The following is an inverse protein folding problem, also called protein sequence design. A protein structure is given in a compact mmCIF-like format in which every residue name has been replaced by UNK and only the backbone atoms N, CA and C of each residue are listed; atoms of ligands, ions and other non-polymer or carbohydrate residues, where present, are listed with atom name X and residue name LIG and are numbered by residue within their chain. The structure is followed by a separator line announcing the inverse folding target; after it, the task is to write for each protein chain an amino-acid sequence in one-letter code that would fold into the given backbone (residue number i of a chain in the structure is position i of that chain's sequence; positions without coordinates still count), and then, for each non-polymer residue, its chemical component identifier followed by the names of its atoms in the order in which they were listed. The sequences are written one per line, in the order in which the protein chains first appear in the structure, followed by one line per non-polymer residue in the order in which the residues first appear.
data_IF_326972741571
#
_entry.id   IF_326972741571
#
_cell.length_a   1.000
_cell.length_b   1.000
_cell.length_c   1.000
_cell.angle_alpha   90.00
_cell.angle_beta   90.00
_cell.angle_gamma   90.00
#
_symmetry.space_group_name_H-M   'P 1'
#
loop_
_entity.id
_entity.type
_entity.pdbx_description
1 polymer ?
#
# COMPACT_ATOMS: atom_id res chain seq x y z
N UNK A 1 -3.30 -27.04 23.58
CA UNK A 1 -4.08 -27.24 23.21
C UNK A 1 -4.58 -25.58 22.60
N UNK A 2 -5.49 -26.47 21.57
CA UNK A 2 -6.22 -25.24 20.68
C UNK A 2 -7.65 -24.24 21.33
N UNK A 3 -7.52 -23.17 20.70
CA UNK A 3 -9.22 -22.69 20.64
C UNK A 3 -9.31 -22.02 19.32
N UNK A 4 -10.04 -22.12 18.50
CA UNK A 4 -10.63 -21.55 17.39
C UNK A 4 -11.27 -20.82 17.30
N UNK A 5 -11.73 -19.68 16.48
CA UNK A 5 -12.79 -19.31 15.97
C UNK A 5 -12.79 -18.78 14.88
N UNK A 6 -12.85 -19.32 13.02
CA UNK A 6 -13.06 -18.37 12.09
C UNK A 6 -15.01 -18.32 12.07
N UNK A 7 -15.28 -16.73 11.49
CA UNK A 7 -16.54 -17.16 10.71
C UNK A 7 -16.35 -15.89 9.80
N UNK A 8 -16.37 -16.52 8.47
CA UNK A 8 -17.03 -15.73 7.24
C UNK A 8 -18.64 -15.85 7.25
N UNK A 9 -18.95 -14.93 7.09
CA UNK A 9 -20.37 -14.39 6.49
C UNK A 9 -20.40 -14.09 5.08
N UNK A 10 -20.78 -14.83 4.35
CA UNK A 10 -21.55 -15.04 3.09
C UNK A 10 -22.58 -15.13 2.72
N UNK A 11 -23.01 -14.15 2.61
CA UNK A 11 -24.61 -13.65 2.20
C UNK A 11 -25.19 -13.08 0.66
N UNK A 12 -25.67 -14.18 -0.43
CA UNK A 12 -25.97 -13.99 -1.89
C UNK A 12 -27.85 -13.33 -1.46
N UNK A 13 -27.84 -12.60 -2.59
CA UNK A 13 -29.44 -12.29 -2.48
C UNK A 13 -29.29 -12.60 -4.37
N UNK A 14 -30.08 -13.40 -4.80
CA UNK A 14 -30.50 -13.44 -5.89
C UNK A 14 -31.89 -12.63 -6.40
N UNK A 15 -31.90 -11.49 -7.02
CA UNK A 15 -33.66 -11.35 -7.58
C UNK A 15 -33.95 -11.91 -8.64
N UNK A 16 -34.65 -12.66 -8.65
CA UNK A 16 -35.82 -13.10 -9.43
C UNK A 16 -36.87 -12.30 -10.24
N UNK A 17 -36.87 -12.64 -11.25
CA UNK A 17 -38.36 -12.50 -11.79
C UNK A 17 -39.15 -11.47 -12.31
N UNK A 18 -39.11 -11.29 -13.39
CA UNK A 18 -40.20 -10.42 -14.40
C UNK A 18 -40.27 -10.50 -15.69
N UNK A 19 -40.91 -11.39 -16.18
CA UNK A 19 -41.45 -11.67 -17.69
C UNK A 19 -42.44 -10.93 -18.15
N UNK A 20 -42.22 -10.13 -19.25
CA UNK A 20 -43.14 -8.71 -19.53
C UNK A 20 -43.03 -8.67 -21.04
N UNK A 21 -44.18 -9.15 -21.49
CA UNK A 21 -44.27 -9.05 -23.09
C UNK A 21 -44.93 -7.59 -23.46
N UNK A 22 -44.47 -6.93 -24.38
CA UNK A 22 -44.92 -5.96 -25.66
C UNK A 22 -44.41 -5.41 -26.71
N UNK A 23 -45.14 -6.31 -27.63
CA UNK A 23 -44.64 -5.89 -28.58
C UNK A 23 -44.87 -4.44 -29.74
N UNK A 24 -43.85 -3.84 -30.11
CA UNK A 24 -44.11 -2.52 -30.74
C UNK A 24 -42.79 -2.05 -31.73
N UNK A 25 -43.03 -1.86 -32.43
CA UNK A 25 -41.83 -2.08 -33.97
C UNK A 25 -42.01 -0.23 -33.97
N UNK A 26 -41.24 0.11 -33.56
CA UNK A 26 -40.43 1.51 -34.16
C UNK A 26 -39.55 1.09 -34.69
N UNK A 27 -39.61 1.85 -35.88
CA UNK A 27 -38.43 1.93 -36.97
C UNK A 27 -37.67 3.32 -36.76
N UNK A 28 -35.84 2.37 -35.95
CA UNK A 28 -35.21 3.36 -35.44
C UNK A 28 -34.30 3.86 -36.92
N UNK A 29 -34.41 5.30 -36.72
CA UNK A 29 -33.32 6.11 -37.54
C UNK A 29 -31.86 5.09 -37.14
N UNK A 30 -30.96 4.72 -38.40
CA UNK A 30 -29.42 4.30 -38.09
C UNK A 30 -28.41 5.30 -37.79
N UNK A 31 -28.67 6.03 -36.40
CA UNK A 31 -27.26 6.75 -35.80
C UNK A 31 -25.99 5.77 -36.11
N UNK A 32 -25.18 6.27 -36.65
CA UNK A 32 -23.68 5.96 -36.84
C UNK A 32 -23.13 5.09 -35.78
N UNK A 33 -23.08 3.75 -35.09
CA UNK A 33 -22.65 3.27 -33.91
C UNK A 33 -20.99 4.09 -33.72
N UNK A 34 -20.82 4.58 -32.95
CA UNK A 34 -19.49 5.24 -32.17
C UNK A 34 -18.35 3.93 -32.50
N UNK A 35 -17.52 3.81 -32.80
CA UNK A 35 -16.34 3.05 -32.99
C UNK A 35 -16.16 2.73 -31.38
N UNK A 36 -15.97 1.26 -31.11
CA UNK A 36 -15.69 0.81 -29.57
C UNK A 36 -14.48 1.16 -29.36
N UNK A 37 -14.32 2.24 -28.22
CA UNK A 37 -13.07 3.48 -27.96
C UNK A 37 -12.57 1.97 -26.90
N UNK A 38 -11.75 1.22 -27.68
CA UNK A 38 -10.63 0.01 -26.71
C UNK A 38 -10.16 1.21 -25.61
N UNK A 39 -11.11 0.86 -24.20
CA UNK A 39 -10.36 1.13 -22.97
C UNK A 39 -9.27 0.26 -22.80
N UNK A 40 -8.15 1.13 -22.95
CA UNK A 40 -7.06 0.34 -22.04
C UNK A 40 -6.91 0.60 -20.72
N UNK A 41 -8.08 -0.68 -19.88
CA UNK A 41 -7.77 -0.73 -18.58
C UNK A 41 -6.38 -0.70 -18.46
N UNK A 42 -5.69 0.33 -17.74
CA UNK A 42 -4.46 0.52 -16.92
C UNK A 42 -4.87 -0.22 -15.99
N UNK A 43 -4.58 -1.38 -15.89
CA UNK A 43 -4.57 -2.35 -14.33
C UNK A 43 -3.31 -1.63 -13.71
N UNK A 44 -3.39 -0.24 -12.91
CA UNK A 44 -2.71 0.10 -11.52
C UNK A 44 -3.52 -1.35 -10.60
N UNK A 45 -2.81 -2.28 -10.64
CA UNK A 45 -3.31 -3.62 -9.89
C UNK A 45 -2.33 -2.37 -8.41
N UNK A 46 -2.88 -2.74 -7.76
CA UNK A 46 -2.92 -3.03 -6.37
C UNK A 46 -2.12 -2.87 -5.60
N UNK A 47 -1.06 -2.15 -6.01
CA UNK A 47 0.14 -1.83 -5.46
C UNK A 47 0.36 -0.69 -3.99
N UNK A 48 -0.72 0.14 -3.88
CA UNK A 48 -0.94 0.77 -2.78
C UNK A 48 -1.01 0.68 -1.43
N UNK A 49 -1.21 -0.58 -0.76
CA UNK A 49 -1.53 -1.50 -0.01
C UNK A 49 0.10 -1.93 0.52
N UNK A 50 1.03 -2.61 -0.26
CA UNK A 50 2.06 -3.05 -0.33
C UNK A 50 3.27 -1.79 0.01
N UNK A 51 3.21 -1.03 -0.59
CA UNK A 51 4.02 0.50 -0.68
C UNK A 51 3.61 0.63 0.50
N UNK A 52 2.73 1.10 1.06
CA UNK A 52 2.77 1.64 2.59
C UNK A 52 2.69 0.91 3.37
N UNK A 53 2.40 -0.27 3.44
CA UNK A 53 2.91 -0.78 4.58
C UNK A 53 4.48 -1.05 4.48
N UNK A 54 5.28 -1.65 3.37
CA UNK A 54 6.47 -1.57 3.40
C UNK A 54 7.35 -0.29 3.69
N UNK A 55 7.15 0.99 3.49
CA UNK A 55 7.49 2.57 3.98
C UNK A 55 7.67 2.50 5.55
N UNK A 56 5.74 1.79 6.38
CA UNK A 56 5.61 1.94 7.50
C UNK A 56 6.61 1.21 8.08
N UNK A 57 6.56 0.00 7.86
CA UNK A 57 7.96 -1.16 8.06
C UNK A 57 9.53 -0.52 8.12
N UNK A 58 9.63 -0.21 6.89
CA UNK A 58 11.24 0.56 6.63
C UNK A 58 11.18 1.55 7.29
N UNK A 59 10.33 2.39 7.60
CA UNK A 59 10.33 3.94 8.68
C UNK A 59 10.80 3.21 10.53
N UNK A 60 10.09 1.85 10.79
CA UNK A 60 10.14 2.18 12.33
C UNK A 60 11.63 0.99 11.80
N UNK A 61 11.91 0.50 11.51
CA UNK A 61 13.31 -0.13 11.46
C UNK A 61 14.56 1.06 10.85
N UNK A 62 14.50 1.34 10.40
CA UNK A 62 15.18 2.83 10.32
C UNK A 62 15.31 3.91 11.69
N UNK A 63 14.17 4.29 11.94
CA UNK A 63 14.32 5.04 13.46
C UNK A 63 14.59 3.99 14.51
N UNK A 64 14.58 3.11 14.68
CA UNK A 64 14.91 1.64 15.70
C UNK A 64 16.65 2.17 15.67
N UNK A 65 17.25 1.79 14.48
CA UNK A 65 18.79 1.74 13.72
C UNK A 65 19.16 2.87 14.37
N UNK A 66 19.14 3.95 13.54
CA UNK A 66 19.25 5.47 14.32
C UNK A 66 19.39 5.87 15.61
N UNK A 67 18.28 5.60 16.38
CA UNK A 67 18.40 5.65 17.84
C UNK A 67 19.53 4.89 18.75
N UNK A 68 19.91 3.40 18.09
CA UNK A 68 20.96 2.50 18.63
C UNK A 68 22.20 3.19 18.01
N UNK A 69 22.50 3.68 17.31
CA UNK A 69 23.67 4.12 16.56
C UNK A 69 23.79 5.44 17.36
N UNK A 70 23.22 6.22 17.50
CA UNK A 70 23.54 7.49 18.39
C UNK A 70 23.55 6.89 19.86
N UNK A 71 23.01 6.12 20.54
CA UNK A 71 23.88 6.04 22.05
C UNK A 71 25.22 5.33 21.54
N UNK A 72 25.47 4.63 20.85
CA UNK A 72 27.29 3.33 19.88
C UNK A 72 27.97 4.99 20.21
N UNK A 73 27.36 5.92 18.79
CA UNK A 73 27.76 6.99 19.06
C UNK A 73 28.02 8.33 19.88
N UNK A 74 27.35 8.48 20.87
CA UNK A 74 27.48 8.78 22.25
C UNK A 74 28.61 8.13 23.01
N UNK A 75 29.37 6.80 22.81
CA UNK A 75 29.81 5.73 23.94
C UNK A 75 31.08 5.52 22.95
N UNK A 76 31.14 6.24 21.58
CA UNK A 76 32.47 6.06 20.83
C UNK A 76 32.48 6.60 19.74
N UNK A 77 33.20 7.39 19.49
CA UNK A 77 33.82 8.34 17.90
C UNK A 77 32.64 7.85 16.59
N UNK A 78 32.12 8.50 16.38
CA UNK A 78 30.84 8.55 14.97
C UNK A 78 31.29 7.84 13.81
N UNK A 79 30.67 7.08 13.25
CA UNK A 79 31.04 6.57 12.10
C UNK A 79 29.63 6.90 11.07
N UNK A 80 29.26 7.47 10.59
CA UNK A 80 28.38 7.59 9.48
C UNK A 80 28.39 6.53 8.30
N UNK A 81 27.05 5.41 8.67
CA UNK A 81 27.13 4.85 7.35
C UNK A 81 25.43 5.12 6.62
N UNK A 82 26.27 5.20 5.02
CA UNK A 82 25.15 5.82 4.56
C UNK A 82 24.98 4.63 3.27
N UNK A 83 23.15 4.48 3.62
CA UNK A 83 22.82 3.19 2.76
C UNK A 83 22.48 4.15 1.77
N UNK A 84 22.84 3.41 0.57
CA UNK A 84 22.34 3.53 -0.66
C UNK A 84 22.18 2.10 -1.80
N UNK A 85 20.76 1.32 -1.49
CA UNK A 85 20.12 0.33 -2.18
C UNK A 85 19.03 1.44 -3.47
N UNK A 86 18.66 -0.19 -4.21
CA UNK A 86 18.11 0.40 -5.08
C UNK A 86 16.32 1.25 -4.62
N UNK A 87 15.69 2.17 -4.96
CA UNK A 87 14.89 2.60 -3.91
C UNK A 87 13.05 1.79 -4.09
N UNK A 88 13.08 1.76 -2.98
CA UNK A 88 11.97 0.55 -2.82
C UNK A 88 11.03 1.59 -1.82
N UNK A 89 10.01 1.13 -1.48
CA UNK A 89 9.11 1.96 -0.59
C UNK A 89 9.75 1.66 1.00
N UNK A 90 10.17 0.10 0.98
CA UNK A 90 11.00 -0.01 2.79
C UNK A 90 12.23 0.72 2.73
N UNK A 91 12.84 0.76 1.41
CA UNK A 91 13.90 1.40 1.89
C UNK A 91 13.71 3.36 1.95
N UNK A 92 12.74 4.01 1.17
CA UNK A 92 12.32 5.46 1.44
C UNK A 92 11.77 5.42 2.82
N UNK A 93 10.85 4.51 3.55
CA UNK A 93 10.82 4.56 4.48
C UNK A 93 12.12 4.52 5.23
N UNK A 94 12.83 3.62 5.08
CA UNK A 94 14.28 3.38 6.41
C UNK A 94 15.03 4.71 6.13
N UNK A 95 15.12 5.34 5.15
CA UNK A 95 16.11 6.65 5.14
C UNK A 95 15.35 7.31 5.75
N UNK A 96 13.95 7.85 5.54
CA UNK A 96 13.25 8.67 6.44
C UNK A 96 13.08 8.73 7.80
N UNK A 97 13.16 7.22 8.30
CA UNK A 97 13.02 7.01 9.79
C UNK A 97 14.89 7.06 10.66
N UNK A 98 15.69 6.70 9.86
CA UNK A 98 16.74 6.53 10.51
C UNK A 98 17.55 7.97 10.90
N UNK A 99 17.28 9.50 10.23
CA UNK A 99 17.85 10.36 10.92
C UNK A 99 16.87 11.09 11.99
N UNK A 100 15.86 10.58 11.95
CA UNK A 100 14.95 11.14 12.97
C UNK A 100 15.15 10.22 14.15
N UNK A 101 15.03 8.89 14.03
CA UNK A 101 15.78 8.14 15.12
C UNK A 101 16.92 8.37 16.00
N UNK A 102 18.31 8.37 14.98
CA UNK A 102 19.48 8.84 15.16
C UNK A 102 19.38 10.52 16.28
N UNK A 103 18.47 11.23 15.37
CA UNK A 103 18.37 12.82 16.38
C UNK A 103 18.19 12.48 17.32
N UNK A 104 16.88 11.66 18.17
CA UNK A 104 16.31 11.34 18.79
C UNK A 104 17.00 10.47 20.53
N UNK A 105 17.82 9.89 19.40
CA UNK A 105 19.03 9.01 20.58
C UNK A 105 20.02 9.56 20.77
N UNK A 106 20.45 10.66 19.83
CA UNK A 106 21.60 11.58 19.87
C UNK A 106 21.32 12.63 21.40
N UNK A 107 19.76 12.81 21.43
CA UNK A 107 19.16 13.63 22.45
C UNK A 107 19.28 13.14 24.00
N UNK A 108 18.99 11.89 23.59
CA UNK A 108 18.84 10.91 25.22
C UNK A 108 20.20 10.61 25.41
N UNK A 109 21.18 10.30 24.94
CA UNK A 109 22.36 9.36 25.46
C UNK A 109 23.74 10.86 25.20
N UNK A 110 23.70 11.75 24.58
CA UNK A 110 24.85 12.74 24.73
C UNK A 110 25.12 14.04 25.14
#
# INVERSE_FOLDING_TARGET
MSLKKMYAATGSLLFLGGIGLVQGAIASPAVAAPAPATVVTVNTGTDTVTDEWDYRRGYRDGYRDGWRQAREDCEAPIRSRSYRGRETDYERGYNRGFPRGFSAGFREYC
#
